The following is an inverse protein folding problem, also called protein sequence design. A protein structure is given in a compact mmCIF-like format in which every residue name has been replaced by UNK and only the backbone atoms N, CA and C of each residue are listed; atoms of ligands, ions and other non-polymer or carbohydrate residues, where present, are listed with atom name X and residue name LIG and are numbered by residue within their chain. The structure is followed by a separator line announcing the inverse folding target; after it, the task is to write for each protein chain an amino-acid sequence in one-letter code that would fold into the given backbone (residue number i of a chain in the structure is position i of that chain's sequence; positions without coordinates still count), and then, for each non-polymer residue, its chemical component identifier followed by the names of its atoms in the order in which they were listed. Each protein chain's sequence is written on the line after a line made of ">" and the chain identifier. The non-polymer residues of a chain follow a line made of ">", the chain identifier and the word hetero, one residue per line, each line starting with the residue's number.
data_IF_383750103435
#
_entry.id   IF_383750103435
#
_cell.length_a   1.000
_cell.length_b   1.000
_cell.length_c   1.000
_cell.angle_alpha   90.00
_cell.angle_beta   90.00
_cell.angle_gamma   90.00
#
_symmetry.space_group_name_H-M   'P 1'
#
loop_
_entity.id
_entity.type
_entity.pdbx_description
1 polymer ?
#
# COMPACT_ATOMS: atom_id res chain seq x y z
N UNK A 1 9.42 -10.51 2.30
CA UNK A 1 8.37 -9.63 2.18
C UNK A 1 7.43 -10.43 0.79
N UNK A 2 6.38 -11.22 1.52
CA UNK A 2 5.72 -12.02 0.74
C UNK A 2 4.53 -11.40 -0.58
N UNK A 3 4.53 -10.03 -0.39
CA UNK A 3 3.56 -9.62 -0.92
C UNK A 3 4.68 -9.02 -2.06
N UNK A 4 5.80 -8.43 -2.49
CA UNK A 4 6.03 -7.61 -3.01
C UNK A 4 7.36 -7.54 -2.54
N UNK A 5 8.53 -7.55 -4.30
CA UNK A 5 9.96 -7.14 -3.83
C UNK A 5 10.08 -6.04 -3.80
N UNK A 6 11.11 -5.54 -2.31
CA UNK A 6 10.85 -3.55 -1.84
C UNK A 6 12.09 -3.32 -2.97
N UNK A 7 13.43 -4.10 -3.94
CA UNK A 7 14.15 -3.80 -4.78
C UNK A 7 13.39 -4.16 -6.41
N UNK A 8 12.97 -4.15 -6.43
CA UNK A 8 11.88 -4.47 -7.85
C UNK A 8 11.60 -3.00 -8.21
N UNK A 9 12.71 -2.75 -9.71
CA UNK A 9 12.52 -1.37 -10.33
C UNK A 9 11.13 -1.47 -11.50
N UNK A 10 10.69 0.11 -10.93
CA UNK A 10 8.88 0.20 -11.92
C UNK A 10 9.33 1.91 -12.22
N UNK A 11 8.47 2.36 -13.04
CA UNK A 11 8.01 3.45 -13.33
C UNK A 11 6.99 4.20 -12.48
N UNK A 12 6.78 5.30 -12.49
CA UNK A 12 5.75 6.16 -11.82
C UNK A 12 5.50 7.85 -12.69
N UNK A 13 4.90 8.44 -12.55
CA UNK A 13 4.34 9.63 -12.83
C UNK A 13 4.34 10.54 -11.56
N UNK A 14 5.52 11.51 -12.01
CA UNK A 14 5.90 12.50 -11.33
C UNK A 14 6.05 14.27 -11.58
N UNK A 15 4.83 14.88 -11.17
CA UNK A 15 5.03 16.38 -11.95
C UNK A 15 5.09 16.25 -13.31
N UNK A 16 4.46 15.23 -14.04
CA UNK A 16 4.45 15.11 -14.91
C UNK A 16 5.39 14.40 -16.21
N UNK A 17 6.18 14.00 -15.29
CA UNK A 17 7.41 13.51 -15.82
C UNK A 17 7.80 12.02 -15.33
N UNK A 18 8.31 10.87 -15.94
CA UNK A 18 8.41 9.76 -15.68
C UNK A 18 9.80 9.29 -15.03
N UNK A 19 9.45 8.83 -13.85
CA UNK A 19 10.43 8.64 -13.15
C UNK A 19 10.85 7.24 -12.80
N UNK A 20 11.87 6.60 -12.89
CA UNK A 20 11.99 4.89 -12.58
C UNK A 20 12.78 4.82 -10.83
N UNK A 21 12.47 3.75 -10.24
CA UNK A 21 13.02 3.50 -8.86
C UNK A 21 12.66 2.06 -8.25
N UNK A 22 13.05 1.68 -7.16
CA UNK A 22 12.79 0.66 -6.55
C UNK A 22 11.42 0.98 -5.99
N UNK A 23 10.73 -0.42 -5.48
CA UNK A 23 9.60 -0.52 -4.91
C UNK A 23 9.76 0.49 -2.99
N UNK A 24 10.95 0.36 -2.48
CA UNK A 24 11.05 1.63 -1.75
C UNK A 24 11.26 2.96 -2.27
N UNK A 25 11.80 3.48 -2.92
CA UNK A 25 11.71 4.68 -3.74
C UNK A 25 10.47 5.23 -3.92
N UNK A 26 9.51 3.99 -4.38
CA UNK A 26 8.13 4.58 -5.17
C UNK A 26 7.65 4.69 -3.78
N UNK A 27 7.76 4.07 -2.83
CA UNK A 27 6.92 4.57 -1.61
C UNK A 27 7.27 6.07 -0.44
N UNK A 28 8.75 6.23 -1.03
CA UNK A 28 9.04 7.49 -0.27
C UNK A 28 8.28 8.50 -1.13
N UNK A 29 7.83 8.57 -2.08
CA UNK A 29 6.85 9.52 -2.55
C UNK A 29 5.42 9.39 -2.31
N UNK A 30 5.12 8.38 -0.99
CA UNK A 30 4.06 7.77 -0.84
C UNK A 30 2.85 6.86 -2.08
N UNK A 31 3.61 6.47 -2.46
CA UNK A 31 3.16 5.63 -3.88
C UNK A 31 2.86 4.11 -2.86
N UNK A 32 2.10 2.81 -3.20
CA UNK A 32 2.23 1.73 -2.62
C UNK A 32 3.50 0.94 -3.69
N UNK A 33 4.09 0.16 -3.16
CA UNK A 33 4.36 -0.89 -4.16
C UNK A 33 3.85 -1.87 -4.82
N UNK A 34 4.66 -1.80 -5.92
CA UNK A 34 4.19 -3.43 -6.55
C UNK A 34 4.06 -4.59 -6.76
N UNK A 35 3.29 -5.33 -6.63
CA UNK A 35 3.17 -7.12 -6.12
C UNK A 35 3.81 -7.37 -7.86
N UNK A 36 4.01 -8.49 -7.94
CA UNK A 36 4.47 -9.26 -9.14
C UNK A 36 3.51 -8.78 -10.38
N UNK A 37 2.58 -8.86 -10.17
CA UNK A 37 1.57 -8.44 -11.48
C UNK A 37 1.48 -7.03 -11.87
N UNK A 38 2.55 -6.53 -11.39
CA UNK A 38 2.41 -4.87 -11.50
C UNK A 38 1.04 -3.79 -10.78
N UNK A 39 0.54 -4.72 -9.71
CA UNK A 39 -0.59 -4.19 -9.24
C UNK A 39 0.00 -3.80 -8.07
N UNK A 40 -0.78 -2.11 -7.48
CA UNK A 40 -0.12 -1.49 -6.30
C UNK A 40 -0.95 -2.26 -5.01
N UNK A 41 0.14 -2.69 -3.99
CA UNK A 41 -0.25 -3.53 -2.90
C UNK A 41 -1.68 -2.54 -2.41
N UNK A 42 -2.89 -3.16 -1.97
CA UNK A 42 -4.18 -2.29 -1.20
C UNK A 42 -3.86 -2.35 0.52
N UNK A 43 -4.36 -1.36 1.03
CA UNK A 43 -4.76 -1.32 2.15
C UNK A 43 -6.19 -1.45 2.27
N UNK A 44 -6.29 -2.75 3.34
CA UNK A 44 -7.72 -3.26 3.08
C UNK A 44 -8.03 -2.76 4.68
N UNK A 45 -9.30 -2.12 4.86
CA UNK A 45 -9.75 -1.79 6.16
C UNK A 45 -10.52 -3.33 6.93
N UNK A 46 -10.22 -3.91 7.99
CA UNK A 46 -10.72 -5.27 8.45
C UNK A 46 -12.26 -4.70 8.95
N UNK A 47 -12.50 -3.66 9.57
CA UNK A 47 -13.70 -3.42 10.80
C UNK A 47 -14.50 -2.29 9.87
N UNK A 48 -14.00 -1.91 8.44
CA UNK A 48 -14.57 -0.41 7.81
C UNK A 48 -14.68 0.83 8.48
N UNK A 49 -14.23 0.59 9.70
CA UNK A 49 -13.61 2.40 10.44
C UNK A 49 -12.93 3.02 10.32
N UNK A 50 -12.35 4.45 10.11
CA UNK A 50 -11.49 5.27 10.35
C UNK A 50 -10.18 4.50 10.98
N UNK A 51 -10.38 3.92 12.07
CA UNK A 51 -8.94 4.05 13.07
C UNK A 51 -9.06 2.25 13.13
N UNK A 52 -9.71 1.68 12.60
CA UNK A 52 -9.84 0.36 12.29
C UNK A 52 -8.33 -0.39 11.86
N UNK A 53 -7.87 -1.63 12.12
CA UNK A 53 -6.74 -2.01 11.77
C UNK A 53 -6.93 -2.08 10.16
N UNK A 54 -5.67 -2.70 9.67
CA UNK A 54 -5.51 -2.67 8.12
C UNK A 54 -4.18 -3.61 7.83
N UNK A 55 -5.14 -4.06 6.86
CA UNK A 55 -4.07 -5.41 6.25
C UNK A 55 -3.29 -4.51 5.12
N UNK A 56 -1.85 -4.82 4.69
CA UNK A 56 -1.68 -5.34 3.13
C UNK A 56 -1.90 -6.22 2.78
N UNK A 57 -2.76 -6.25 1.30
CA UNK A 57 -3.09 -7.30 0.55
C UNK A 57 -2.90 -7.00 -0.97
N UNK A 58 -2.69 -7.95 -1.91
CA UNK A 58 -2.52 -8.33 -3.48
C UNK A 58 -3.76 -7.28 -3.69
N UNK A 59 -3.66 -7.49 -4.80
CA UNK A 59 -5.29 -6.39 -5.79
C UNK A 59 -6.03 -7.85 -6.17
N UNK A 60 -5.11 -8.82 -6.25
CA UNK A 60 -5.56 -10.42 -6.78
C UNK A 60 -6.23 -10.84 -5.45
N UNK A 61 -5.50 -11.03 -4.26
CA UNK A 61 -6.25 -11.06 -3.00
C UNK A 61 -7.57 -10.66 -2.86
N UNK A 62 -7.56 -9.60 -2.72
CA UNK A 62 -8.31 -8.63 -2.31
C UNK A 62 -9.69 -8.45 -3.36
N UNK A 63 -9.60 -8.72 -4.48
CA UNK A 63 -10.54 -8.95 -5.50
C UNK A 63 -11.26 -11.10 -5.12
N UNK A 64 -10.98 -11.59 -5.35
CA UNK A 64 -10.85 -12.94 -5.00
C UNK A 64 -11.47 -13.31 -3.74
N UNK A 65 -11.68 -12.02 -2.75
CA UNK A 65 -12.04 -12.62 -1.17
C UNK A 65 -12.83 -11.50 -0.65
N UNK A 66 -13.73 -10.63 -2.10
CA UNK A 66 -14.41 -9.82 -1.86
C UNK A 66 -15.33 -10.01 -0.67
N UNK A 67 -16.21 -11.03 -0.89
CA UNK A 67 -17.17 -11.40 -0.37
C UNK A 67 -16.73 -12.07 1.49
N UNK A 68 -15.44 -12.51 1.73
CA UNK A 68 -15.51 -13.08 2.68
C UNK A 68 -14.47 -12.05 3.50
N UNK A 69 -13.74 -10.95 3.17
CA UNK A 69 -13.33 -10.03 4.18
C UNK A 69 -14.06 -8.38 3.94
N UNK A 70 -15.07 -8.30 3.31
CA UNK A 70 -16.03 -7.29 3.60
C UNK A 70 -17.48 -7.80 4.92
N UNK A 71 -16.98 -7.30 6.10
CA UNK A 71 -17.98 -8.23 7.35
C UNK A 71 -19.15 -7.67 6.59
N UNK A 72 -19.40 -6.28 6.69
CA UNK A 72 -20.75 -5.31 6.31
C UNK A 72 -20.98 -5.09 5.02
N UNK A 73 -22.01 -5.42 5.04
CA UNK A 73 -22.93 -5.21 3.65
C UNK A 73 -22.64 -3.72 3.15
N UNK A 74 -22.17 -3.51 1.78
CA UNK A 74 -21.92 -2.36 1.11
C UNK A 74 -23.44 -1.46 1.29
N UNK A 75 -24.57 -1.90 1.92
CA UNK A 75 -25.48 -0.98 2.21
C UNK A 75 -25.57 -0.05 3.12
N UNK A 76 -24.72 -0.23 4.52
CA UNK A 76 -24.84 0.67 5.67
C UNK A 76 -23.55 1.93 5.07
N UNK A 77 -23.08 2.09 3.93
CA UNK A 77 -21.47 2.98 3.73
C UNK A 77 -20.70 2.83 4.21
N UNK A 78 -19.67 3.32 3.94
CA UNK A 78 -18.48 3.41 3.98
C UNK A 78 -18.09 4.35 5.38
N UNK A 79 -17.61 4.08 6.70
CA UNK A 79 -17.56 5.44 7.27
C UNK A 79 -16.11 5.87 7.47
N UNK A 80 -15.51 5.20 6.28
CA UNK A 80 -13.88 5.36 6.36
C UNK A 80 -14.60 7.04 4.91
N UNK A 81 -13.97 8.22 5.50
CA UNK A 81 -13.88 9.51 4.70
C UNK A 81 -12.65 9.34 3.69
N UNK A 82 -12.78 9.11 2.26
CA UNK A 82 -11.72 8.68 1.20
C UNK A 82 -10.79 9.89 0.84
N UNK A 83 -10.94 11.05 1.21
CA UNK A 83 -10.11 12.16 1.13
C UNK A 83 -9.15 12.39 2.34
N UNK A 84 -9.45 11.76 3.61
CA UNK A 84 -8.84 11.64 5.09
C UNK A 84 -7.85 10.56 4.66
N UNK A 85 -8.84 9.33 4.46
CA UNK A 85 -7.92 7.89 3.85
C UNK A 85 -6.62 8.34 2.91
N UNK A 86 -6.87 8.83 1.51
CA UNK A 86 -5.69 9.12 1.24
C UNK A 86 -4.59 9.56 0.99
N UNK A 87 -4.64 10.73 2.09
CA UNK A 87 -3.97 11.13 2.82
C UNK A 87 -3.20 10.75 3.46
N UNK A 88 -3.96 9.88 4.75
CA UNK A 88 -3.30 9.29 5.49
C UNK A 88 -2.47 8.13 4.86
N UNK A 89 -2.67 7.45 3.63
CA UNK A 89 -2.19 5.86 2.91
C UNK A 89 -0.64 6.95 2.35
N UNK A 90 -0.96 7.83 1.60
CA UNK A 90 0.66 8.43 1.52
C UNK A 90 1.47 8.62 2.38
N UNK A 91 1.08 8.76 3.62
CA UNK A 91 1.59 8.71 5.13
C UNK A 91 2.88 7.61 5.22
N UNK A 92 1.31 6.37 5.05
CA UNK A 92 1.30 5.06 5.42
C UNK A 92 2.84 4.82 4.58
N UNK A 93 2.83 4.73 3.30
CA UNK A 93 3.25 4.01 2.90
C UNK A 93 5.17 4.94 2.56
N UNK A 94 5.09 6.08 3.35
CA UNK A 94 6.71 6.68 3.62
C UNK A 94 6.90 6.11 4.57
N UNK A 95 6.44 5.81 5.85
CA UNK A 95 7.07 5.49 6.81
C UNK A 95 6.90 3.76 7.00
N UNK A 96 6.13 2.97 5.65
CA UNK A 96 7.00 1.60 5.60
C UNK A 96 8.32 1.92 4.66
N UNK A 97 8.50 2.82 3.95
CA UNK A 97 10.08 2.81 3.27
C UNK A 97 10.58 3.18 4.26
N UNK A 98 10.77 3.91 5.40
CA UNK A 98 11.71 4.14 6.36
C UNK A 98 12.32 2.71 6.98
N UNK A 99 10.95 1.97 7.79
CA UNK A 99 11.11 0.26 7.90
C UNK A 99 12.00 -0.47 7.16
N UNK A 100 12.27 -0.32 5.90
CA UNK A 100 13.51 -0.81 4.93
C UNK A 100 14.62 -0.11 5.15
N UNK A 101 14.70 0.65 4.79
CA UNK A 101 16.24 1.56 4.99
C UNK A 101 17.44 1.29 6.17
N UNK A 102 16.18 1.36 7.62
CA UNK A 102 16.89 0.61 8.63
C UNK A 102 17.27 -0.72 8.33
N UNK A 103 16.46 -1.68 7.92
CA UNK A 103 17.20 -2.94 7.76
C UNK A 103 18.19 -2.86 7.22
N UNK A 104 18.46 -2.02 5.88
CA UNK A 104 19.30 -1.76 4.95
C UNK A 104 20.90 -1.64 5.87
N UNK A 105 20.31 -0.85 6.93
CA UNK A 105 21.54 -0.25 7.72
C UNK A 105 21.69 -1.60 8.36
N UNK A 106 21.13 -1.95 9.28
CA UNK A 106 21.25 -3.00 9.82
C UNK A 106 22.09 -4.17 9.20
N UNK A 107 21.97 -4.20 7.96
CA UNK A 107 22.58 -5.29 7.76
C UNK A 107 23.53 -5.36 6.96
N UNK A 108 23.69 -4.01 6.70
CA UNK A 108 25.49 -3.69 6.72
C UNK A 108 26.50 -3.67 7.78
N UNK A 109 25.69 -3.92 9.05
CA UNK A 109 26.83 -3.86 10.38
C UNK A 109 27.34 -5.38 10.49
#
# INVERSE_FOLDING_TARGET
>A
DDLFDPNRVSDWEEKGKTVWGTNIERMKTGRAPLDADNRPIELHHMLQTHDGPIAEVTNKFHKKNTAAIHINPNTMGSAIDRDIFDRWRMEYWKERAKGYEKKNIEAKK
#
